data_IF_163893845074
#
_entry.id   IF_163893845074
#
_cell.length_a   1.000
_cell.length_b   1.000
_cell.length_c   1.000
_cell.angle_alpha   90.00
_cell.angle_beta   90.00
_cell.angle_gamma   90.00
#
_symmetry.space_group_name_H-M   'P 1'
#
loop_
_entity.id
_entity.type
_entity.pdbx_description
1 polymer ?
#
# COMPACT_ATOMS: atom_id res chain seq x y z
N UNK A 1 8.10 -13.18 -33.31
CA UNK A 1 7.25 -12.53 -33.16
C UNK A 1 6.29 -13.01 -31.78
N UNK A 2 6.47 -12.52 -30.07
CA UNK A 2 5.97 -13.33 -29.72
C UNK A 2 5.31 -11.62 -28.28
N UNK A 3 4.19 -11.94 -28.66
CA UNK A 3 3.37 -10.80 -28.00
C UNK A 3 4.35 -10.84 -26.17
N UNK A 4 4.72 -10.47 -25.89
CA UNK A 4 5.38 -10.32 -24.37
C UNK A 4 3.52 -9.12 -23.67
N UNK A 5 2.64 -9.96 -23.44
CA UNK A 5 1.83 -9.42 -22.56
C UNK A 5 2.22 -8.83 -21.52
N UNK A 6 2.50 -7.50 -21.90
CA UNK A 6 2.50 -6.15 -20.74
C UNK A 6 1.69 -6.43 -19.77
N UNK A 7 1.68 -7.37 -19.04
CA UNK A 7 0.95 -7.60 -17.71
C UNK A 7 1.68 -6.19 -16.31
N UNK A 8 0.40 -5.02 -16.75
CA UNK A 8 0.23 -4.60 -15.65
C UNK A 8 0.81 -4.90 -14.66
N UNK A 9 2.52 -4.85 -13.75
CA UNK A 9 2.40 -5.66 -12.57
C UNK A 9 1.98 -4.54 -11.65
N UNK A 10 0.69 -4.82 -10.60
CA UNK A 10 -0.04 -3.90 -9.90
C UNK A 10 1.07 -4.82 -8.29
N UNK A 11 1.80 -3.81 -7.70
CA UNK A 11 2.20 -3.57 -6.97
C UNK A 11 1.78 -3.10 -5.51
N UNK A 12 1.58 -4.21 -4.18
CA UNK A 12 1.13 -3.75 -2.81
C UNK A 12 2.02 -3.69 -2.15
N UNK A 13 2.61 -2.36 -1.67
CA UNK A 13 3.40 -1.95 -0.55
C UNK A 13 2.55 -2.27 0.64
N UNK A 14 2.53 -3.06 1.18
CA UNK A 14 2.15 -3.25 2.67
C UNK A 14 3.44 -3.01 3.98
N UNK A 15 3.08 -2.25 4.82
CA UNK A 15 3.96 -1.96 6.15
C UNK A 15 3.22 -3.07 7.19
N UNK A 16 3.69 -4.01 7.71
CA UNK A 16 3.24 -4.62 8.61
C UNK A 16 4.36 -4.63 10.17
N UNK A 17 3.77 -5.50 10.88
CA UNK A 17 4.45 -5.44 12.33
C UNK A 17 5.14 -6.95 12.40
N UNK A 18 5.55 -7.20 13.46
CA UNK A 18 6.63 -8.62 13.46
C UNK A 18 5.65 -10.03 13.52
N UNK A 19 4.54 -9.39 14.35
CA UNK A 19 3.66 -10.61 14.52
C UNK A 19 2.78 -10.57 12.72
N UNK A 20 2.79 -9.98 11.76
CA UNK A 20 2.34 -10.35 10.19
C UNK A 20 2.31 -11.97 9.92
N UNK A 21 0.81 -12.39 9.94
CA UNK A 21 0.79 -14.07 10.04
C UNK A 21 1.54 -14.11 8.57
N UNK A 22 1.74 -15.19 8.70
CA UNK A 22 2.37 -15.97 7.69
C UNK A 22 1.64 -16.46 6.62
N UNK A 23 0.48 -17.20 7.00
CA UNK A 23 -0.98 -17.07 6.55
C UNK A 23 -1.13 -16.55 5.53
N UNK A 24 -1.36 -14.81 6.09
CA UNK A 24 -2.37 -13.82 5.11
C UNK A 24 -1.12 -13.70 4.02
N UNK A 25 0.29 -13.41 4.84
CA UNK A 25 1.46 -13.24 3.79
C UNK A 25 1.64 -14.15 2.16
N UNK A 26 1.32 -15.98 2.49
CA UNK A 26 1.01 -16.61 1.45
C UNK A 26 -0.20 -16.14 0.79
N UNK A 27 -1.23 -15.98 1.45
CA UNK A 27 -2.77 -15.76 0.44
C UNK A 27 -2.51 -14.50 -0.36
N UNK A 28 -1.93 -13.78 0.20
CA UNK A 28 -1.26 -12.23 -0.60
C UNK A 28 -0.74 -12.77 -1.84
N UNK A 29 0.74 -13.40 -1.79
CA UNK A 29 1.37 -13.93 -2.75
C UNK A 29 0.75 -14.64 -3.35
N UNK A 30 -0.50 -15.89 -3.22
CA UNK A 30 -1.65 -16.42 -4.24
C UNK A 30 -1.91 -15.07 -5.19
N UNK A 31 -2.37 -14.44 -4.92
CA UNK A 31 -3.20 -12.96 -6.01
C UNK A 31 -1.59 -12.53 -6.86
N UNK A 32 -2.12 -12.60 -7.96
CA UNK A 32 -1.47 -11.51 -9.21
C UNK A 32 -0.77 -10.63 -9.36
N UNK A 33 -0.35 -10.39 -8.09
CA UNK A 33 0.58 -9.25 -7.51
C UNK A 33 1.71 -8.93 -7.09
N UNK A 34 2.30 -7.90 -7.32
CA UNK A 34 3.92 -7.94 -6.54
C UNK A 34 3.90 -7.57 -5.68
N UNK A 35 3.84 -8.68 -4.26
CA UNK A 35 3.77 -7.79 -2.75
C UNK A 35 5.23 -7.61 -2.16
N UNK A 36 5.11 -6.29 -1.88
CA UNK A 36 6.05 -5.60 -1.22
C UNK A 36 5.99 -5.24 0.32
N UNK A 37 6.70 -6.56 1.20
CA UNK A 37 6.50 -6.53 2.72
C UNK A 37 7.39 -5.61 3.22
N UNK A 38 7.41 -4.31 3.78
CA UNK A 38 8.19 -3.81 4.82
C UNK A 38 7.61 -4.23 6.23
N UNK A 39 8.60 -4.94 6.78
CA UNK A 39 8.99 -5.37 7.96
C UNK A 39 9.17 -4.64 9.46
N UNK A 40 8.00 -3.82 9.89
CA UNK A 40 8.73 -2.86 11.13
C UNK A 40 9.61 -3.74 12.76
N UNK A 41 10.42 -3.82 12.65
CA UNK A 41 11.02 -4.61 14.05
C UNK A 41 10.58 -4.25 15.53
N UNK A 42 10.02 -4.95 16.63
CA UNK A 42 9.40 -4.91 17.36
C UNK A 42 8.48 -4.17 17.77
N UNK A 43 7.55 -3.53 16.82
CA UNK A 43 5.86 -3.20 16.59
C UNK A 43 5.23 -3.71 16.09
N UNK A 44 3.95 -4.65 16.33
CA UNK A 44 3.05 -5.08 16.28
C UNK A 44 2.32 -4.52 14.69
N UNK A 45 2.12 -5.25 14.02
CA UNK A 45 0.96 -5.18 12.50
C UNK A 45 -0.09 -4.19 13.09
N UNK A 46 -0.49 -3.46 12.59
CA UNK A 46 -1.99 -2.34 12.43
C UNK A 46 -2.53 -3.43 12.27
N UNK A 47 -3.93 -3.18 13.39
CA UNK A 47 -5.05 -4.04 13.62
C UNK A 47 -6.43 -2.98 13.92
N UNK A 48 -7.44 -3.57 13.66
CA UNK A 48 -8.67 -3.14 13.88
C UNK A 48 -9.44 -3.90 14.66
N UNK A 49 -10.14 -3.44 15.18
CA UNK A 49 -11.78 -4.33 15.67
C UNK A 49 -12.50 -3.44 14.67
N UNK A 50 -13.45 -4.54 14.04
CA UNK A 50 -14.77 -4.24 13.55
C UNK A 50 -15.50 -4.84 14.17
N UNK A 51 -16.37 -3.88 15.08
CA UNK A 51 -17.98 -4.64 15.94
C UNK A 51 -18.95 -4.78 15.06
N UNK A 52 -19.35 -5.59 14.83
CA UNK A 52 -21.25 -5.27 14.50
C UNK A 52 -22.35 -5.05 15.39
N UNK A 53 -23.06 -4.32 15.22
CA UNK A 53 -24.10 -3.67 16.66
C UNK A 53 -25.30 -4.97 16.26
N UNK A 54 -25.42 -5.30 15.33
CA UNK A 54 -26.83 -6.06 15.29
C UNK A 54 -26.50 -7.59 14.25
N UNK A 55 -27.52 -8.58 13.93
CA UNK A 55 -27.49 -9.36 12.81
C UNK A 55 -27.79 -9.26 11.53
N UNK A 56 -27.98 -7.75 10.82
CA UNK A 56 -28.16 -7.16 9.89
C UNK A 56 -26.67 -6.67 9.09
N UNK A 57 -26.10 -6.64 10.09
CA UNK A 57 -24.29 -6.06 9.47
C UNK A 57 -24.42 -4.95 9.39
N UNK A 58 -25.69 -3.88 8.90
CA UNK A 58 -25.83 -2.49 9.26
C UNK A 58 -24.90 -1.50 9.66
N UNK A 59 -25.13 -1.62 10.61
CA UNK A 59 -24.34 -0.64 12.04
C UNK A 59 -22.94 -1.26 12.94
N UNK A 60 -21.98 -0.55 12.46
CA UNK A 60 -20.69 -0.71 12.75
C UNK A 60 -19.68 -0.34 13.26
N UNK A 61 -19.10 -0.46 14.38
CA UNK A 61 -17.95 -0.19 15.02
C UNK A 61 -16.58 -0.35 14.45
N UNK A 62 -15.83 0.39 14.19
CA UNK A 62 -14.21 0.53 13.93
C UNK A 62 -13.62 1.18 15.04
N UNK A 63 -12.29 0.49 15.27
CA UNK A 63 -11.13 1.01 15.82
C UNK A 63 -9.90 0.22 16.14
N UNK A 64 -8.92 1.17 15.64
CA UNK A 64 -7.61 0.66 15.74
C UNK A 64 -7.03 0.07 17.13
N UNK A 65 -6.61 -1.06 17.22
CA UNK A 65 -6.14 -1.53 18.27
C UNK A 65 -4.62 -1.81 18.72
N UNK A 66 -3.87 -1.60 17.62
CA UNK A 66 -2.89 -1.27 17.66
C UNK A 66 -2.39 0.25 16.98
N UNK A 67 -0.82 0.44 16.99
CA UNK A 67 -0.44 2.19 16.00
C UNK A 67 -0.49 1.73 14.57
N UNK A 68 -0.75 2.91 13.77
CA UNK A 68 -1.38 2.80 12.24
C UNK A 68 0.71 2.70 12.10
N UNK A 69 0.64 1.49 11.11
CA UNK A 69 2.21 1.30 10.32
C UNK A 69 1.51 2.37 9.33
N UNK A 70 1.99 3.52 8.99
CA UNK A 70 2.17 4.11 7.41
C UNK A 70 3.24 3.64 6.65
N UNK A 71 2.10 3.16 5.60
CA UNK A 71 3.09 3.08 4.06
C UNK A 71 4.07 4.14 3.52
N UNK A 72 5.06 4.26 3.45
CA UNK A 72 6.14 5.24 3.13
C UNK A 72 6.10 5.22 2.01
N UNK A 73 7.05 6.97 0.41
CA UNK A 73 6.76 7.10 -0.47
C UNK A 73 8.70 6.41 -0.42
N UNK A 74 9.29 5.94 0.76
CA UNK A 74 10.76 5.78 0.63
C UNK A 74 10.91 4.40 -0.19
N UNK A 75 9.70 3.78 0.01
CA UNK A 75 10.11 2.12 -0.73
C UNK A 75 9.90 2.10 -2.05
N UNK A 76 9.48 3.28 -3.05
CA UNK A 76 9.85 3.03 -3.95
C UNK A 76 11.05 4.16 -4.86
N UNK A 77 12.02 4.17 -4.02
CA UNK A 77 13.42 4.18 -4.11
C UNK A 77 13.81 3.22 -4.64
N UNK A 78 14.77 3.03 -6.33
CA UNK A 78 15.31 2.48 -6.78
C UNK A 78 14.60 1.24 -7.32
N UNK A 79 12.70 1.30 -6.88
CA UNK A 79 12.13 0.51 -7.08
C UNK A 79 11.51 1.02 -9.21
N UNK A 80 11.10 -0.41 -9.98
CA UNK A 80 10.32 -0.01 -11.18
C UNK A 80 9.33 0.91 -10.82
N UNK A 81 8.33 0.53 -9.81
CA UNK A 81 7.22 1.35 -9.63
C UNK A 81 7.27 2.52 -9.22
N UNK A 82 8.44 3.47 -8.75
CA UNK A 82 8.58 4.76 -8.96
C UNK A 82 7.76 5.50 -10.59
N UNK A 83 8.16 4.68 -11.44
CA UNK A 83 7.85 5.19 -12.45
C UNK A 83 6.36 5.05 -13.15
N UNK A 84 5.45 4.10 -12.02
CA UNK A 84 4.06 3.56 -12.34
C UNK A 84 3.54 4.73 -13.11
N UNK A 85 2.05 4.80 -13.92
CA UNK A 85 1.69 5.43 -14.22
C UNK A 85 0.29 5.97 -13.64
N UNK A 86 0.00 5.01 -12.46
CA UNK A 86 -0.95 4.95 -11.56
C UNK A 86 -0.61 4.53 -10.38
N UNK A 87 -1.35 5.66 -8.99
CA UNK A 87 -0.90 4.76 -7.80
C UNK A 87 -2.14 5.36 -6.75
N UNK A 88 -2.49 4.10 -6.12
CA UNK A 88 -4.06 4.33 -5.28
C UNK A 88 -3.48 4.37 -4.06
N UNK A 89 -4.07 5.42 -3.60
CA UNK A 89 -3.63 5.66 -1.90
C UNK A 89 -4.94 5.58 -0.97
N UNK A 90 -4.98 4.77 -0.13
CA UNK A 90 -5.61 4.60 1.03
C UNK A 90 -5.34 5.72 1.92
N UNK A 91 -6.23 6.41 2.13
CA UNK A 91 -5.47 7.54 3.29
C UNK A 91 -6.31 8.67 3.14
N UNK A 92 -7.10 9.45 4.20
CA UNK A 92 -7.71 10.64 4.36
C UNK A 92 -6.73 11.33 3.43
N UNK A 93 -7.98 12.61 2.84
CA UNK A 93 -7.42 13.87 2.19
C UNK A 93 -6.28 14.65 2.91
N UNK A 94 -5.85 14.79 3.94
CA UNK A 94 -5.13 15.41 4.82
C UNK A 94 -3.78 14.75 4.33
N UNK A 95 -3.94 13.71 4.38
CA UNK A 95 -2.39 12.88 4.13
C UNK A 95 -1.69 12.80 2.95
N UNK A 96 -2.66 12.55 1.85
CA UNK A 96 -2.58 12.53 0.62
C UNK A 96 -1.92 13.51 -0.32
N UNK A 97 -2.29 15.14 0.33
CA UNK A 97 -1.54 16.09 -0.58
C UNK A 97 0.31 15.47 -0.18
N UNK A 98 0.46 15.56 1.03
CA UNK A 98 1.69 15.38 1.24
C UNK A 98 2.50 14.36 0.67
N UNK A 99 1.27 13.40 0.62
CA UNK A 99 2.00 12.11 -0.11
C UNK A 99 2.18 12.04 -1.79
N UNK A 100 1.27 12.62 -2.09
CA UNK A 100 1.39 13.49 -3.68
C UNK A 100 2.45 13.86 -4.01
N UNK A 101 2.72 15.25 -3.32
CA UNK A 101 3.84 16.23 -3.46
C UNK A 101 5.08 15.39 -3.10
N UNK A 102 5.85 14.70 -2.15
CA UNK A 102 6.61 13.66 -1.96
C UNK A 102 7.29 12.58 -3.15
N UNK A 103 5.67 12.04 -3.82
CA UNK A 103 5.99 11.16 -4.59
C UNK A 103 6.72 12.07 -5.95
N UNK A 104 5.76 13.04 -6.14
CA UNK A 104 6.40 13.67 -7.31
C UNK A 104 7.13 14.57 -7.38
N UNK A 105 8.06 14.67 -6.39
CA UNK A 105 9.59 15.47 -6.15
C UNK A 105 10.69 14.12 -6.07
N UNK A 106 10.08 12.82 -5.97
CA UNK A 106 10.92 11.80 -5.84
C UNK A 106 11.06 11.42 -7.61
N UNK A 107 10.22 11.95 -8.11
CA UNK A 107 9.80 10.89 -9.54
C UNK A 107 10.34 12.19 -10.48
N UNK A 108 10.42 13.12 -9.88
CA UNK A 108 11.42 14.57 -10.58
C UNK A 108 12.78 14.41 -10.06
N UNK A 109 13.22 14.21 -9.18
CA UNK A 109 14.25 13.93 -8.78
C UNK A 109 15.10 12.43 -9.58
N UNK A 110 14.66 11.84 -10.07
CA UNK A 110 14.88 10.43 -11.03
C UNK A 110 14.40 10.86 -12.26
N UNK A 111 14.02 12.19 -13.11
CA UNK A 111 14.25 12.41 -14.13
C UNK A 111 12.48 12.15 -15.00
N UNK A 112 11.88 11.44 -14.02
CA UNK A 112 10.46 11.26 -14.34
C UNK A 112 9.20 12.20 -14.36
N UNK A 113 9.13 12.76 -15.67
CA UNK A 113 7.97 14.02 -15.49
C UNK A 113 6.74 13.41 -15.75
N UNK A 114 6.10 12.68 -16.40
CA UNK A 114 4.78 12.33 -16.19
C UNK A 114 4.10 12.56 -15.13
N UNK A 115 3.31 13.00 -15.40
CA UNK A 115 2.13 12.90 -14.02
C UNK A 115 1.70 11.76 -14.27
N UNK A 116 1.42 10.97 -12.75
CA UNK A 116 0.76 9.88 -12.49
C UNK A 116 -0.75 9.90 -12.20
N UNK A 117 -1.81 9.09 -12.67
CA UNK A 117 -3.22 8.90 -12.37
C UNK A 117 -2.99 9.11 -10.83
N UNK A 118 -3.53 9.63 -9.33
CA UNK A 118 -4.12 9.35 -8.66
C UNK A 118 -5.53 9.16 -8.60
N UNK A 119 -5.29 7.63 -7.53
CA UNK A 119 -6.81 7.28 -7.35
C UNK A 119 -7.00 7.60 -5.97
#
# INVERSE_FOLDING_TARGET
>A
MLKMEEISKNCWPVHVGSDFPDSVQEELRGCAVTLNLMKERGKPSTRGLLEYQDTTFGPKKFQYTTQILPVKNEWLEGSGSLASRAFHFLEGPAMLENRVSALLNLRAGNGITEVPLII
#
